data_IF_549685594936
#
_entry.id   IF_549685594936
#
_cell.length_a   1.000
_cell.length_b   1.000
_cell.length_c   1.000
_cell.angle_alpha   90.00
_cell.angle_beta   90.00
_cell.angle_gamma   90.00
#
_symmetry.space_group_name_H-M   'P 1'
#
loop_
_entity.id
_entity.type
_entity.pdbx_description
1 polymer ?
#
# COMPACT_ATOMS: atom_id res chain seq x y z
N UNK A 1 16.51 -20.34 -33.68
CA UNK A 1 15.21 -19.96 -33.68
C UNK A 1 14.83 -20.40 -31.90
N UNK A 2 15.76 -20.33 -30.53
CA UNK A 2 15.88 -21.13 -29.65
C UNK A 2 14.16 -20.37 -28.62
N UNK A 3 13.47 -21.22 -28.56
CA UNK A 3 12.46 -20.66 -27.49
C UNK A 3 13.27 -21.03 -26.09
N UNK A 4 13.32 -19.49 -25.57
CA UNK A 4 13.72 -20.20 -23.82
C UNK A 4 12.76 -20.10 -23.00
N UNK A 5 12.36 -20.95 -22.12
CA UNK A 5 11.01 -21.00 -21.28
C UNK A 5 10.86 -19.86 -20.27
N UNK A 6 9.68 -19.02 -20.08
CA UNK A 6 9.59 -18.12 -19.17
C UNK A 6 9.23 -18.74 -17.50
N UNK A 7 9.84 -19.07 -16.77
CA UNK A 7 9.75 -20.00 -15.86
C UNK A 7 10.80 -19.24 -14.40
N UNK A 8 10.63 -18.41 -14.56
CA UNK A 8 10.88 -17.45 -12.92
C UNK A 8 9.77 -16.32 -12.40
N UNK A 9 8.56 -16.36 -12.12
CA UNK A 9 7.54 -15.94 -11.93
C UNK A 9 6.97 -16.28 -10.71
N UNK A 10 7.24 -17.90 -10.15
CA UNK A 10 6.34 -17.97 -9.16
C UNK A 10 7.11 -17.78 -7.61
N UNK A 11 8.16 -17.18 -7.54
CA UNK A 11 8.63 -17.25 -5.84
C UNK A 11 8.47 -15.90 -5.10
N UNK A 12 7.46 -14.71 -5.94
CA UNK A 12 6.78 -13.64 -5.05
C UNK A 12 5.98 -13.82 -3.98
N UNK A 13 5.56 -14.69 -3.87
CA UNK A 13 4.10 -15.36 -3.32
C UNK A 13 3.81 -15.37 -1.77
N UNK A 14 5.90 -15.66 -1.16
CA UNK A 14 4.95 -15.89 0.24
C UNK A 14 6.29 -14.95 1.69
N UNK A 15 6.31 -13.98 1.16
CA UNK A 15 7.29 -13.29 1.60
C UNK A 15 6.50 -11.71 2.26
N UNK A 16 4.77 -11.31 2.53
CA UNK A 16 4.23 -10.06 2.96
C UNK A 16 3.23 -10.35 3.52
N UNK A 17 3.22 -11.79 4.21
CA UNK A 17 1.95 -11.96 4.93
C UNK A 17 2.46 -12.52 6.41
N UNK A 18 3.91 -11.58 6.66
CA UNK A 18 4.45 -11.86 8.06
C UNK A 18 4.12 -10.93 8.76
N UNK A 19 4.49 -9.70 8.51
CA UNK A 19 4.75 -8.46 9.33
C UNK A 19 3.42 -7.86 9.43
N UNK A 20 1.99 -8.36 9.02
CA UNK A 20 1.01 -7.60 9.46
C UNK A 20 0.27 -7.94 10.61
N UNK A 21 0.53 -9.08 10.92
CA UNK A 21 -0.65 -10.02 11.99
C UNK A 21 0.63 -10.08 13.14
N UNK A 22 1.46 -8.98 13.68
CA UNK A 22 1.90 -9.05 14.67
C UNK A 22 1.44 -8.16 15.51
N UNK A 23 1.40 -6.72 14.63
CA UNK A 23 0.97 -5.81 15.39
C UNK A 23 -0.62 -5.15 16.08
N UNK A 24 -1.84 -6.59 15.74
CA UNK A 24 -2.72 -6.16 16.08
C UNK A 24 -3.20 -6.88 17.04
N UNK A 25 -2.40 -8.03 17.60
CA UNK A 25 -2.82 -8.53 18.99
C UNK A 25 -2.70 -7.79 20.13
N UNK A 26 -2.35 -6.57 20.16
CA UNK A 26 -2.26 -5.79 21.41
C UNK A 26 -2.91 -4.63 21.14
N UNK A 27 -4.31 -4.55 21.53
CA UNK A 27 -5.11 -3.74 21.43
C UNK A 27 -6.41 -3.76 22.11
N UNK A 28 -6.78 -4.46 23.44
CA UNK A 28 -8.06 -3.92 24.09
C UNK A 28 -7.61 -2.90 25.23
N UNK A 29 -7.93 -1.54 25.04
CA UNK A 29 -7.75 -0.89 26.24
C UNK A 29 -8.45 0.69 25.78
N UNK A 30 -9.84 0.80 26.09
CA UNK A 30 -10.59 2.38 26.38
C UNK A 30 -10.12 3.44 25.72
N UNK A 31 -11.24 4.00 24.99
CA UNK A 31 -11.23 4.90 24.49
C UNK A 31 -11.94 6.27 25.33
N UNK A 32 -11.35 7.48 24.84
CA UNK A 32 -12.53 8.64 25.41
C UNK A 32 -12.71 9.16 24.34
N UNK A 33 -13.69 10.22 24.39
CA UNK A 33 -13.68 10.88 23.38
C UNK A 33 -13.24 12.56 23.19
N UNK A 34 -12.48 12.79 22.49
CA UNK A 34 -11.69 13.84 22.22
C UNK A 34 -11.59 14.21 20.56
N UNK A 35 -11.78 15.50 20.79
CA UNK A 35 -11.95 16.57 19.93
C UNK A 35 -11.48 16.83 18.40
N UNK A 36 -11.79 16.67 17.70
CA UNK A 36 -10.92 17.03 16.36
C UNK A 36 -10.32 18.36 16.27
N UNK A 37 -8.51 18.00 16.38
CA UNK A 37 -7.75 19.15 16.48
C UNK A 37 -6.79 18.99 15.17
N UNK A 38 -5.77 19.77 15.09
CA UNK A 38 -4.47 20.21 13.54
C UNK A 38 -4.59 19.10 13.27
N UNK A 39 -4.32 17.85 13.67
CA UNK A 39 -3.65 16.82 13.58
C UNK A 39 -5.05 16.11 12.17
N UNK A 40 -5.87 16.52 12.40
CA UNK A 40 -7.13 16.32 11.21
C UNK A 40 -6.69 16.94 9.65
N UNK A 41 -6.19 17.78 9.67
CA UNK A 41 -5.47 18.87 8.95
C UNK A 41 -4.07 18.48 8.27
N UNK A 42 -3.55 17.98 9.05
CA UNK A 42 -1.93 17.13 8.24
C UNK A 42 -2.60 15.60 7.92
N UNK A 43 -3.14 14.98 8.74
CA UNK A 43 -3.38 13.28 8.23
C UNK A 43 -4.23 13.77 6.63
N UNK A 44 -4.94 14.45 6.46
CA UNK A 44 -5.73 14.81 5.20
C UNK A 44 -4.67 15.26 3.95
N UNK A 45 -3.83 16.18 4.50
CA UNK A 45 -2.28 16.42 3.53
C UNK A 45 -1.87 14.69 3.01
N UNK A 46 -1.47 14.47 4.38
CA UNK A 46 -0.40 13.10 3.93
C UNK A 46 -1.67 11.84 2.95
N UNK A 47 -2.85 11.67 3.49
CA UNK A 47 -3.63 11.20 2.90
C UNK A 47 -3.56 10.94 1.03
N UNK A 48 -3.89 12.86 0.84
CA UNK A 48 -4.03 12.93 -0.26
C UNK A 48 -2.87 12.92 -0.97
N UNK A 49 -1.58 13.23 -0.46
CA UNK A 49 -0.04 12.95 -1.05
C UNK A 49 0.16 11.46 -1.56
N UNK A 50 0.05 10.75 -0.71
CA UNK A 50 0.33 9.31 -1.09
C UNK A 50 -0.44 8.75 -1.52
N UNK A 51 -2.07 8.90 -2.13
CA UNK A 51 -2.86 8.45 -2.87
C UNK A 51 -2.42 9.39 -4.46
N UNK A 52 -1.90 10.13 -4.49
CA UNK A 52 -1.32 10.85 -5.82
C UNK A 52 -0.27 9.94 -6.77
N UNK A 53 0.30 9.49 -4.85
CA UNK A 53 1.55 8.76 -5.56
C UNK A 53 1.12 7.82 -6.06
N UNK A 54 0.33 6.93 -5.26
CA UNK A 54 0.16 5.71 -5.87
C UNK A 54 -0.32 5.93 -7.25
N UNK A 55 -1.55 6.61 -7.50
CA UNK A 55 -2.18 6.50 -8.75
C UNK A 55 -1.23 7.27 -9.95
N UNK A 56 0.20 7.72 -9.30
CA UNK A 56 1.48 8.29 -10.58
C UNK A 56 1.75 6.71 -10.62
N UNK A 57 2.80 5.91 -9.99
CA UNK A 57 2.84 4.68 -9.86
C UNK A 57 1.96 3.36 -10.54
N UNK A 58 0.85 3.39 -10.51
CA UNK A 58 -0.02 3.04 -11.18
C UNK A 58 -0.02 3.07 -12.61
N UNK A 59 0.21 4.44 -13.06
CA UNK A 59 0.34 4.40 -14.23
C UNK A 59 1.65 4.73 -14.82
N UNK A 60 2.98 4.64 -14.34
CA UNK A 60 4.01 4.04 -14.66
C UNK A 60 4.10 2.76 -15.09
N UNK A 61 3.26 1.74 -14.57
CA UNK A 61 3.73 0.71 -14.82
C UNK A 61 3.40 0.49 -16.60
N UNK A 62 2.31 1.34 -16.95
CA UNK A 62 1.82 1.37 -18.53
C UNK A 62 3.05 1.58 -19.26
N UNK A 63 4.14 2.81 -18.95
CA UNK A 63 5.11 3.07 -19.56
C UNK A 63 6.11 1.86 -19.37
N UNK A 64 6.47 1.43 -18.70
CA UNK A 64 7.26 0.48 -19.00
C UNK A 64 6.97 -1.19 -19.34
N UNK A 65 5.89 -1.67 -19.25
CA UNK A 65 4.86 -2.48 -19.43
C UNK A 65 5.61 -3.04 -21.31
N UNK A 66 5.95 -4.03 -22.07
CA UNK A 66 6.30 -4.07 -23.06
C UNK A 66 5.03 -4.28 -24.26
N UNK A 67 3.68 -4.61 -23.89
CA UNK A 67 2.32 -4.15 -24.14
C UNK A 67 1.23 -3.96 -23.34
N UNK A 68 0.13 -3.44 -24.05
CA UNK A 68 -1.09 -3.35 -23.11
C UNK A 68 -1.81 -4.25 -22.55
N UNK A 69 -1.85 -5.19 -23.25
CA UNK A 69 -1.96 -6.88 -21.97
C UNK A 69 -1.19 -7.13 -20.81
N UNK A 70 0.67 -6.75 -21.03
CA UNK A 70 0.91 -6.83 -20.28
C UNK A 70 0.43 -5.95 -19.05
N UNK A 71 0.90 -4.74 -19.21
CA UNK A 71 0.43 -3.65 -18.37
C UNK A 71 -1.02 -3.62 -17.73
N UNK A 72 -2.01 -3.97 -18.51
CA UNK A 72 -3.57 -4.37 -17.96
C UNK A 72 -3.19 -5.96 -16.72
N UNK A 73 -2.45 -6.84 -17.11
CA UNK A 73 -2.17 -7.82 -16.17
C UNK A 73 -1.01 -7.37 -15.26
N UNK A 74 -0.20 -7.07 -15.38
CA UNK A 74 0.53 -6.20 -13.99
C UNK A 74 -0.38 -5.48 -13.00
N UNK A 75 -0.96 -4.42 -13.45
CA UNK A 75 -1.94 -3.17 -13.20
C UNK A 75 -2.66 -4.18 -12.30
N UNK A 76 -3.44 -5.00 -12.42
CA UNK A 76 -4.36 -6.25 -11.87
C UNK A 76 -3.74 -6.89 -10.74
N UNK A 77 -2.28 -6.84 -10.93
CA UNK A 77 -1.82 -7.80 -9.63
C UNK A 77 -1.50 -6.75 -8.85
N UNK A 78 -1.17 -5.32 -9.24
CA UNK A 78 -0.81 -4.58 -8.49
C UNK A 78 -1.74 -4.53 -7.25
N UNK A 79 -2.70 -3.87 -8.29
CA UNK A 79 -3.86 -3.86 -7.23
C UNK A 79 -4.50 -4.65 -6.30
N UNK A 80 -4.04 -5.93 -6.74
CA UNK A 80 -4.63 -7.21 -5.73
C UNK A 80 -3.73 -7.38 -4.38
N UNK A 81 -2.26 -6.72 -4.29
CA UNK A 81 -1.23 -6.83 -3.78
C UNK A 81 -1.56 -5.50 -2.45
N UNK A 82 -1.77 -4.44 -3.32
CA UNK A 82 -2.68 -3.17 -2.58
C UNK A 82 -3.63 -3.68 -1.52
N UNK A 83 -4.54 -3.98 -2.11
CA UNK A 83 -5.93 -4.40 -1.61
C UNK A 83 -6.03 -5.25 0.13
N UNK A 84 -4.80 -5.42 0.45
CA UNK A 84 -4.75 -5.33 2.24
C UNK A 84 -4.39 -4.17 3.19
N UNK A 85 -3.86 -3.18 2.17
CA UNK A 85 -3.07 -2.68 3.16
C UNK A 85 -4.40 -1.35 2.49
N UNK A 86 -4.96 -1.19 1.62
CA UNK A 86 -6.27 -0.34 1.36
C UNK A 86 -7.40 -0.68 2.70
N UNK A 87 -7.68 -1.98 2.68
CA UNK A 87 -8.35 -2.31 3.72
C UNK A 87 -7.76 -1.63 5.55
N UNK A 88 -6.65 -2.10 5.68
CA UNK A 88 -6.12 -1.88 6.99
C UNK A 88 -6.15 -0.43 7.18
N UNK A 89 -5.32 0.73 5.88
CA UNK A 89 -5.71 1.89 5.80
C UNK A 89 -7.11 2.84 6.08
N UNK A 90 -8.01 1.97 5.83
CA UNK A 90 -9.37 2.01 5.84
C UNK A 90 -10.26 2.20 7.63
N UNK A 91 -9.78 1.08 7.92
CA UNK A 91 -9.74 1.07 9.55
C UNK A 91 -8.74 1.77 10.35
N UNK A 92 -7.73 2.17 10.13
CA UNK A 92 -6.88 3.02 10.97
C UNK A 92 -7.14 4.70 10.18
N UNK A 93 -7.32 4.84 9.65
CA UNK A 93 -8.46 6.10 9.47
C UNK A 93 -9.77 6.04 10.40
N UNK A 94 -10.52 5.42 10.54
CA UNK A 94 -12.07 4.94 11.28
C UNK A 94 -11.29 5.16 12.72
N UNK A 95 -10.42 4.78 13.33
CA UNK A 95 -9.43 4.74 14.42
C UNK A 95 -9.24 5.95 14.54
N UNK A 96 -8.92 6.85 13.81
CA UNK A 96 -8.25 8.44 13.97
C UNK A 96 -9.68 9.25 13.86
N UNK A 97 -10.50 8.76 13.42
CA UNK A 97 -11.76 9.25 13.26
C UNK A 97 -12.44 9.45 14.60
N UNK A 98 -12.16 8.53 15.51
CA UNK A 98 -12.88 8.06 17.10
C UNK A 98 -11.38 8.77 17.96
N UNK A 99 -10.17 8.72 17.96
CA UNK A 99 -9.56 9.08 18.90
C UNK A 99 -8.31 9.77 17.45
N UNK A 100 -8.37 10.95 17.19
CA UNK A 100 -7.69 11.75 16.84
C UNK A 100 -6.51 12.40 17.05
N UNK A 101 -6.28 11.95 18.32
CA UNK A 101 -4.68 12.26 18.77
C UNK A 101 -3.52 10.87 18.84
N UNK A 102 -4.71 9.84 18.02
CA UNK A 102 -3.58 8.68 18.25
C UNK A 102 -2.02 8.86 17.45
N UNK A 103 -1.64 8.78 18.19
CA UNK A 103 -0.33 8.70 17.36
C UNK A 103 0.12 7.53 16.50
N UNK A 104 0.16 6.43 17.44
CA UNK A 104 0.40 5.16 17.13
C UNK A 104 -0.33 4.82 15.70
N UNK A 105 -1.58 5.11 15.67
CA UNK A 105 -2.54 4.81 14.87
C UNK A 105 -2.21 5.52 13.58
N UNK A 106 -1.95 6.70 13.77
CA UNK A 106 -1.33 7.84 12.61
C UNK A 106 -0.07 7.26 12.19
N UNK A 107 1.10 6.65 12.74
CA UNK A 107 2.20 6.30 12.69
C UNK A 107 2.03 4.79 11.56
N UNK A 108 1.14 4.16 11.87
CA UNK A 108 0.89 3.44 11.56
C UNK A 108 0.19 3.41 9.98
N UNK A 109 -1.21 4.17 10.13
CA UNK A 109 -1.21 4.53 8.76
C UNK A 109 -0.17 5.51 7.54
N UNK A 110 0.63 5.80 7.80
CA UNK A 110 1.27 6.77 7.21
C UNK A 110 2.19 5.54 6.65
N UNK A 111 3.13 4.39 8.11
CA UNK A 111 3.53 3.32 7.54
C UNK A 111 2.77 2.52 6.56
N UNK A 112 1.97 2.32 6.58
CA UNK A 112 1.00 1.35 5.15
C UNK A 112 0.92 2.21 3.83
N UNK A 113 0.89 3.18 4.10
CA UNK A 113 0.99 4.01 2.69
C UNK A 113 2.10 3.93 1.99
N UNK A 114 3.30 3.91 2.78
CA UNK A 114 4.58 3.94 2.39
C UNK A 114 5.19 2.79 2.11
N UNK A 115 4.64 1.71 2.25
CA UNK A 115 4.66 0.16 2.12
C UNK A 115 3.92 0.16 0.74
N UNK A 116 2.94 0.94 0.72
CA UNK A 116 2.07 0.67 -0.91
C UNK A 116 2.90 1.44 -2.26
N UNK A 117 3.62 2.23 -1.23
CA UNK A 117 4.40 3.08 -2.78
C UNK A 117 5.78 2.11 -3.13
N UNK A 118 6.23 1.63 -1.79
CA UNK A 118 7.15 0.38 -2.09
C UNK A 118 6.86 -0.35 -2.95
N UNK A 119 6.06 -1.51 -2.83
CA UNK A 119 5.04 -2.43 -3.51
C UNK A 119 5.26 -1.75 -5.02
N UNK A 120 4.62 -1.11 -5.54
CA UNK A 120 4.60 -0.27 -6.88
C UNK A 120 6.07 0.16 -7.07
N UNK A 121 6.90 0.42 -6.39
CA UNK A 121 8.22 1.25 -6.91
C UNK A 121 8.96 0.09 -7.61
N UNK A 122 8.71 -1.47 -6.45
CA UNK A 122 9.64 -2.68 -6.61
C UNK A 122 8.72 -3.61 -7.64
N UNK A 123 7.72 -3.41 -8.30
CA UNK A 123 7.07 -3.66 -8.83
C UNK A 123 7.50 -2.76 -10.58
N UNK A 124 7.43 -1.75 -10.70
CA UNK A 124 8.48 -0.95 -11.46
C UNK A 124 9.56 -1.08 -12.18
N UNK A 125 9.91 -1.10 -10.59
CA UNK A 125 11.62 -1.68 -11.05
C UNK A 125 12.18 -3.13 -11.65
N UNK A 126 11.28 -4.04 -11.41
CA UNK A 126 10.71 -5.35 -12.37
C UNK A 126 10.95 -5.72 -13.61
N UNK A 127 9.93 -4.28 -13.69
CA UNK A 127 9.30 -4.43 -15.48
C UNK A 127 9.92 -3.77 -16.00
N UNK A 128 10.81 -2.22 -15.74
CA UNK A 128 11.25 -1.63 -16.42
C UNK A 128 12.87 -1.53 -16.63
N UNK A 129 13.14 -2.86 -15.70
CA UNK A 129 14.49 -3.61 -16.26
C UNK A 129 14.93 -4.56 -16.73
N UNK A 130 13.66 -4.54 -17.58
CA UNK A 130 13.79 -5.67 -18.49
C UNK A 130 13.62 -5.10 -19.67
#
# INVERSE_FOLDING_TARGET
KTRQPIWRYAAAIILIAGLSGILLYQYSGNSSPVKAGPMNDELSQVVEHYNKLTDQRLGDIANCAASAKEADKIDRMARIQLEQLENDATNLQEELDNNASNERVYGALVTNYRTRIKILDDIITKICQL
#
